data_IF_209721402004
#
_entry.id   IF_209721402004
#
_cell.length_a   1.000
_cell.length_b   1.000
_cell.length_c   1.000
_cell.angle_alpha   90.00
_cell.angle_beta   90.00
_cell.angle_gamma   90.00
#
_symmetry.space_group_name_H-M   'P 1'
#
loop_
_entity.id
_entity.type
_entity.pdbx_description
1 polymer ?
#
# COMPACT_ATOMS: atom_id res chain seq x y z
N UNK A 1 0.92 -4.40 -14.61
CA UNK A 1 0.12 -3.53 -14.41
C UNK A 1 -0.16 -3.87 -12.80
N UNK A 2 -1.43 -2.90 -12.23
CA UNK A 2 -2.13 -3.12 -11.02
C UNK A 2 -3.10 -4.57 -10.58
N UNK A 3 -2.95 -5.24 -11.59
CA UNK A 3 -4.34 -5.70 -12.50
C UNK A 3 -5.06 -6.60 -11.49
N UNK A 4 -6.28 -5.97 -10.96
CA UNK A 4 -7.39 -6.16 -10.76
C UNK A 4 -8.26 -5.54 -11.89
N UNK A 5 -8.85 -6.05 -12.83
CA UNK A 5 -9.86 -5.64 -13.49
C UNK A 5 -10.93 -5.08 -12.84
N UNK A 6 -11.08 -3.59 -13.42
CA UNK A 6 -11.85 -2.34 -12.78
C UNK A 6 -12.24 -3.04 -11.51
N UNK A 7 -11.71 -2.97 -10.53
CA UNK A 7 -12.16 -2.54 -9.16
C UNK A 7 -12.05 -3.53 -7.83
N UNK A 8 -10.77 -4.14 -7.52
CA UNK A 8 -9.97 -4.49 -6.58
C UNK A 8 -8.52 -4.57 -6.55
N UNK A 9 -7.69 -4.00 -5.51
CA UNK A 9 -6.22 -4.52 -5.70
C UNK A 9 -5.96 -5.95 -5.44
N UNK A 10 -4.60 -6.00 -5.95
CA UNK A 10 -4.50 -7.98 -6.41
C UNK A 10 -3.93 -7.76 -4.22
N UNK A 11 -4.28 -9.30 -4.14
CA UNK A 11 -3.69 -9.23 -2.71
C UNK A 11 -2.55 -9.41 -2.14
N UNK A 12 -1.76 -9.72 -3.12
CA UNK A 12 -0.27 -9.29 -3.37
C UNK A 12 0.22 -7.71 -3.67
N UNK A 13 -0.52 -7.09 -4.04
CA UNK A 13 -0.12 -5.80 -4.19
C UNK A 13 -0.08 -4.85 -2.55
N UNK A 14 -0.40 -4.92 -1.65
CA UNK A 14 -0.38 -4.40 -0.71
C UNK A 14 0.52 -4.84 0.61
N UNK A 15 1.22 -4.74 0.98
CA UNK A 15 2.32 -5.14 2.36
C UNK A 15 1.57 -3.87 3.45
N UNK A 16 1.21 -4.74 4.02
CA UNK A 16 0.59 -3.62 5.44
C UNK A 16 1.22 -4.70 6.37
N UNK A 17 2.18 -3.52 7.44
CA UNK A 17 2.66 -4.14 9.03
C UNK A 17 2.78 -2.96 9.81
N UNK A 18 3.37 -3.14 10.75
CA UNK A 18 3.97 -2.40 11.93
C UNK A 18 5.20 -1.79 11.57
N UNK A 19 5.63 -0.73 10.98
CA UNK A 19 6.97 0.01 11.00
C UNK A 19 6.88 -0.16 9.31
N UNK A 20 6.31 -0.45 8.68
CA UNK A 20 6.57 -0.61 6.89
C UNK A 20 6.97 0.86 6.46
N UNK A 21 8.27 0.22 5.86
CA UNK A 21 8.96 2.10 4.98
C UNK A 21 9.16 2.02 4.06
N UNK A 22 9.06 0.10 3.21
CA UNK A 22 9.56 -0.68 2.10
C UNK A 22 8.74 -1.07 1.49
N UNK A 23 8.70 -1.52 0.03
CA UNK A 23 8.22 -2.85 -0.30
C UNK A 23 9.03 -4.48 0.44
N UNK A 24 7.93 -5.01 0.63
CA UNK A 24 8.68 -6.51 1.01
C UNK A 24 8.90 -7.28 0.19
N UNK A 25 8.29 -7.78 -1.15
CA UNK A 25 8.43 -8.00 -2.11
C UNK A 25 8.65 -7.38 -3.75
N UNK A 26 8.74 -7.83 -4.98
CA UNK A 26 8.76 -7.46 -5.66
C UNK A 26 7.38 -6.89 -6.24
N UNK A 27 6.03 -7.50 -5.74
CA UNK A 27 4.89 -7.19 -6.30
C UNK A 27 4.22 -6.28 -5.30
N UNK A 28 4.56 -5.99 -4.53
CA UNK A 28 3.98 -4.04 -3.61
C UNK A 28 4.02 -3.22 -4.06
N UNK A 29 3.05 -2.77 -3.99
CA UNK A 29 2.32 -1.45 -5.15
C UNK A 29 1.72 -0.55 -3.90
N UNK A 30 1.50 -0.61 -2.85
CA UNK A 30 1.27 -0.04 -1.85
C UNK A 30 1.76 -0.72 -0.79
N UNK A 31 2.46 -0.06 0.67
CA UNK A 31 2.97 -0.02 1.27
C UNK A 31 2.15 0.86 2.28
N UNK A 32 1.35 -0.12 4.08
CA UNK A 32 1.21 0.51 4.69
C UNK A 32 1.39 0.22 5.95
N UNK A 33 1.98 1.46 6.80
CA UNK A 33 2.71 1.57 7.78
C UNK A 33 1.46 1.72 8.98
N UNK A 34 1.30 0.23 9.76
CA UNK A 34 0.42 0.38 11.01
C UNK A 34 0.56 1.44 11.65
N UNK A 35 1.43 1.81 11.95
CA UNK A 35 1.67 2.39 13.51
C UNK A 35 1.87 3.83 13.00
N UNK A 36 2.08 4.55 12.07
CA UNK A 36 1.87 5.99 11.71
C UNK A 36 0.25 6.24 10.33
N UNK A 37 -0.02 5.33 10.41
CA UNK A 37 -1.20 5.23 9.49
C UNK A 37 -0.75 5.57 7.85
N UNK A 38 0.67 5.89 7.80
CA UNK A 38 0.89 6.63 6.39
C UNK A 38 0.95 4.87 5.19
N UNK A 39 -0.10 5.61 4.13
CA UNK A 39 -0.04 5.12 2.52
C UNK A 39 0.76 5.31 1.81
N UNK A 40 1.53 4.11 1.29
CA UNK A 40 2.75 4.96 0.48
C UNK A 40 2.35 4.20 -1.08
N UNK A 41 2.65 4.84 -2.09
CA UNK A 41 2.78 3.88 -3.02
C UNK A 41 4.48 3.66 -3.70
N UNK A 42 4.82 2.76 -4.33
CA UNK A 42 5.68 2.50 -4.76
C UNK A 42 5.47 1.86 -6.02
N UNK A 43 6.01 2.46 -7.68
CA UNK A 43 5.91 2.50 -8.49
C UNK A 43 6.94 1.60 -9.34
N UNK A 44 7.77 0.99 -8.24
CA UNK A 44 8.39 0.06 -8.83
C UNK A 44 8.33 -1.27 -8.17
N UNK A 45 7.54 -0.76 -7.20
CA UNK A 45 7.48 -1.87 -6.38
C UNK A 45 8.36 -3.67 -5.94
N UNK A 46 9.75 -3.07 -6.09
CA UNK A 46 10.79 -3.62 -5.65
C UNK A 46 11.37 -3.32 -4.53
N UNK A 47 10.77 -1.81 -4.10
CA UNK A 47 11.55 -0.76 -3.08
C UNK A 47 12.68 -0.46 -3.52
N UNK A 48 13.54 -0.55 -4.50
CA UNK A 48 14.23 0.32 -5.59
C UNK A 48 14.33 1.67 -5.87
N UNK A 49 13.00 2.23 -5.89
CA UNK A 49 12.57 3.78 -5.69
C UNK A 49 12.15 4.13 -4.18
N UNK A 50 11.93 5.44 -4.01
CA UNK A 50 11.52 6.02 -2.55
C UNK A 50 10.19 6.21 -3.01
N UNK A 51 8.89 4.76 -1.69
CA UNK A 51 7.95 4.99 -2.09
C UNK A 51 7.43 6.39 -1.80
N UNK A 52 5.98 6.82 -2.61
CA UNK A 52 5.99 8.09 -1.82
C UNK A 52 4.62 8.06 -1.31
N UNK A 53 4.17 8.78 -0.42
CA UNK A 53 2.86 9.09 0.63
C UNK A 53 1.71 9.74 -0.46
N UNK A 54 1.04 8.98 0.00
CA UNK A 54 -0.15 8.72 -1.05
C UNK A 54 -1.92 9.28 0.22
N UNK A 55 -1.58 8.92 1.34
CA UNK A 55 -2.62 9.14 2.58
C UNK A 55 -2.19 8.95 3.79
N UNK A 56 -2.91 9.56 5.07
CA UNK A 56 -2.70 9.20 5.99
C UNK A 56 -4.05 8.96 7.05
N UNK A 57 -3.87 7.52 7.28
CA UNK A 57 -5.74 6.59 7.47
C UNK A 57 -5.11 7.17 9.05
N UNK A 58 -6.42 7.70 9.90
CA UNK A 58 -6.19 8.09 10.94
C UNK A 58 -5.33 9.06 11.62
N UNK A 59 -5.48 9.62 11.99
CA UNK A 59 -4.13 10.67 12.70
C UNK A 59 -3.94 9.96 14.29
N UNK A 60 -4.73 9.42 15.18
CA UNK A 60 -4.62 9.01 16.57
C UNK A 60 -4.78 7.35 17.00
N UNK A 61 -5.40 6.76 15.94
CA UNK A 61 -5.73 5.35 15.98
C UNK A 61 -5.79 5.06 14.49
N UNK A 62 -5.11 4.09 13.87
CA UNK A 62 -5.01 3.50 12.13
C UNK A 62 -5.79 2.52 12.07
N UNK A 63 -6.49 2.40 10.86
CA UNK A 63 -7.07 1.06 11.01
C UNK A 63 -6.63 0.04 10.13
N UNK A 64 -7.15 -1.18 10.60
CA UNK A 64 -6.14 -2.39 9.65
C UNK A 64 -7.09 -2.19 8.35
N UNK A 65 -5.54 -2.36 6.80
CA UNK A 65 -6.10 -2.00 5.44
C UNK A 65 -5.93 -3.83 4.83
N UNK A 66 -6.83 -3.82 4.44
CA UNK A 66 -6.33 -5.07 3.32
C UNK A 66 -6.31 -4.88 1.84
N UNK A 67 -6.17 -5.22 0.93
CA UNK A 67 -6.01 -4.73 -0.44
C UNK A 67 -7.54 -4.77 -1.21
N UNK A 68 -8.71 -5.14 -0.15
CA UNK A 68 -9.82 -5.65 -0.53
C UNK A 68 -10.65 -4.05 -0.16
N UNK A 69 -9.65 -3.08 0.56
CA UNK A 69 -10.11 -2.11 1.07
C UNK A 69 -10.17 -0.65 -0.01
N UNK A 70 -9.01 -1.01 -1.17
CA UNK A 70 -8.67 -0.85 -1.98
C UNK A 70 -9.17 -0.74 -3.43
N UNK A 71 -9.55 0.13 -4.21
CA UNK A 71 -9.54 0.16 -5.54
C UNK A 71 -9.04 1.39 -6.31
N UNK A 72 -9.03 1.08 -7.55
CA UNK A 72 -7.95 1.53 -8.61
C UNK A 72 -8.79 1.68 -9.71
N UNK A 73 -9.10 2.92 -9.97
CA UNK A 73 -9.96 3.20 -11.01
C UNK A 73 -9.03 4.20 -12.23
N UNK A 74 -9.48 4.06 -13.45
CA UNK A 74 -8.63 4.44 -14.59
C UNK A 74 -9.33 5.32 -15.39
#
# INVERSE_FOLDING_TARGET
GLDGVNGSLGSDKLYAAAGADSAHDESDRFIYNSSTGGLYYDQDGIGGADATLVAVLGTSSHPGLTASDIRVIF
#
